data_IF_851969196615
#
_entry.id   IF_851969196615
#
_cell.length_a   1.000
_cell.length_b   1.000
_cell.length_c   1.000
_cell.angle_alpha   90.00
_cell.angle_beta   90.00
_cell.angle_gamma   90.00
#
_symmetry.space_group_name_H-M   'P 1'
#
loop_
_entity.id
_entity.type
_entity.pdbx_description
1 polymer ?
#
# COMPACT_ATOMS: atom_id res chain seq x y z
N UNK A 1 5.80 -10.25 -11.83
CA UNK A 1 6.22 -11.81 -11.26
C UNK A 1 4.86 -12.64 -11.36
N UNK A 2 5.06 -14.13 -12.03
CA UNK A 2 3.74 -14.89 -11.75
C UNK A 2 4.10 -15.92 -10.77
N UNK A 3 2.86 -15.55 -9.85
CA UNK A 3 2.49 -16.36 -8.91
C UNK A 3 2.84 -18.28 -8.92
N UNK A 4 3.30 -18.64 -10.08
CA UNK A 4 3.30 -20.09 -10.36
C UNK A 4 4.32 -20.46 -9.42
N UNK A 5 5.74 -20.17 -9.04
CA UNK A 5 7.23 -20.18 -9.07
C UNK A 5 6.87 -19.94 -7.54
N UNK A 6 7.94 -20.73 -6.88
CA UNK A 6 9.06 -20.72 -5.72
C UNK A 6 9.48 -19.50 -5.48
N UNK A 7 9.45 -18.50 -5.00
CA UNK A 7 10.39 -18.07 -4.76
C UNK A 7 11.51 -17.66 -3.92
N UNK A 8 13.00 -17.79 -3.89
CA UNK A 8 14.01 -17.59 -3.38
C UNK A 8 14.32 -15.95 -2.98
N UNK A 9 13.88 -15.73 -1.97
CA UNK A 9 15.02 -14.23 -1.53
C UNK A 9 16.05 -14.50 -1.03
N UNK A 10 16.84 -14.11 -2.42
CA UNK A 10 18.15 -13.98 -2.47
C UNK A 10 18.96 -13.31 -1.78
N UNK A 11 20.46 -13.03 -1.35
CA UNK A 11 20.88 -12.31 -0.48
C UNK A 11 21.26 -10.55 -1.20
N UNK A 12 20.98 -10.15 -1.96
CA UNK A 12 20.87 -9.23 -2.67
C UNK A 12 19.81 -8.46 -2.51
N UNK A 13 18.33 -9.28 -2.46
CA UNK A 13 17.02 -8.78 -2.38
C UNK A 13 17.22 -8.00 -0.48
N UNK A 14 17.57 -9.15 0.39
CA UNK A 14 17.75 -9.10 1.93
C UNK A 14 18.21 -7.37 1.81
N UNK A 15 19.43 -7.31 0.92
CA UNK A 15 20.33 -6.21 1.44
C UNK A 15 19.34 -4.98 0.99
N UNK A 16 19.02 -4.91 -0.59
CA UNK A 16 17.86 -4.00 -0.72
C UNK A 16 16.34 -3.38 0.32
N UNK A 17 16.15 -5.12 0.48
CA UNK A 17 14.76 -4.80 1.78
C UNK A 17 15.42 -3.83 2.85
N UNK A 18 16.46 -4.26 3.40
CA UNK A 18 16.75 -3.28 4.71
C UNK A 18 17.27 -1.94 4.61
N UNK A 19 18.46 -1.39 3.14
CA UNK A 19 18.73 -0.32 2.60
C UNK A 19 16.83 0.31 2.53
N UNK A 20 16.08 0.09 1.81
CA UNK A 20 15.20 0.44 1.80
C UNK A 20 14.58 0.94 2.63
N UNK A 21 13.96 -0.05 3.81
CA UNK A 21 13.46 0.25 5.36
C UNK A 21 14.14 1.50 6.00
N UNK A 22 15.85 1.54 5.45
CA UNK A 22 16.18 2.20 6.48
C UNK A 22 16.32 3.88 5.68
N UNK A 23 16.18 4.08 4.33
CA UNK A 23 15.81 4.82 3.88
C UNK A 23 14.66 6.08 4.19
N UNK A 24 13.44 4.63 4.13
CA UNK A 24 12.34 5.28 4.59
C UNK A 24 12.34 5.57 5.80
N UNK A 25 12.51 5.29 6.74
CA UNK A 25 12.70 5.19 8.34
C UNK A 25 13.30 6.45 8.90
N UNK A 26 14.14 7.15 7.87
CA UNK A 26 14.66 8.46 7.81
C UNK A 26 14.01 9.56 7.69
N UNK A 27 13.02 9.31 6.94
CA UNK A 27 12.36 10.39 6.41
C UNK A 27 10.92 11.03 7.50
N UNK A 28 10.90 12.63 7.42
CA UNK A 28 9.41 13.00 8.52
C UNK A 28 8.22 12.40 8.05
N UNK A 29 7.82 11.74 7.27
CA UNK A 29 7.00 10.73 6.72
C UNK A 29 6.46 9.27 7.68
N UNK A 30 8.04 8.39 7.38
CA UNK A 30 7.87 7.40 8.70
C UNK A 30 7.74 7.47 10.27
N UNK A 31 8.60 8.67 10.71
CA UNK A 31 8.95 9.18 11.70
C UNK A 31 7.50 9.42 12.38
N UNK A 32 6.63 10.52 11.50
CA UNK A 32 5.22 10.67 12.26
C UNK A 32 4.28 9.21 12.43
N UNK A 33 3.95 8.58 11.14
CA UNK A 33 3.64 7.20 11.23
C UNK A 33 4.45 6.26 12.33
N UNK A 34 5.49 6.63 12.51
CA UNK A 34 5.93 5.44 13.58
C UNK A 34 5.18 6.36 15.07
N UNK A 35 5.48 7.66 15.55
CA UNK A 35 5.11 8.13 16.10
C UNK A 35 3.37 7.81 16.71
N UNK A 36 2.60 8.58 15.70
CA UNK A 36 1.26 8.22 15.68
C UNK A 36 0.94 6.58 16.35
N UNK A 37 1.48 5.66 15.46
CA UNK A 37 1.17 3.86 15.46
C UNK A 37 1.51 3.94 17.32
N UNK A 38 2.76 4.33 17.76
CA UNK A 38 3.01 4.16 19.04
C UNK A 38 1.68 4.82 20.23
N UNK A 39 1.56 6.14 19.61
CA UNK A 39 0.51 6.72 20.54
C UNK A 39 -0.45 6.04 20.41
N UNK A 40 -0.89 5.08 19.36
CA UNK A 40 -2.40 4.11 19.68
C UNK A 40 -2.04 2.70 20.08
N UNK A 41 -0.80 2.47 20.69
CA UNK A 41 -0.72 1.51 21.36
C UNK A 41 -0.11 -0.06 20.01
N UNK A 42 -0.22 0.58 18.96
CA UNK A 42 -0.50 -1.08 17.92
C UNK A 42 0.84 -0.85 17.26
N UNK A 43 2.06 -0.23 17.86
CA UNK A 43 3.59 -0.21 17.55
C UNK A 43 4.62 -0.43 18.41
N UNK A 44 5.80 -0.90 18.42
CA UNK A 44 6.58 -0.66 19.29
C UNK A 44 7.74 0.60 19.14
N UNK A 45 7.70 1.44 20.41
CA UNK A 45 8.18 2.30 20.58
C UNK A 45 9.89 2.16 20.07
N UNK A 46 10.63 1.20 20.30
CA UNK A 46 11.79 0.99 19.64
C UNK A 46 11.96 1.28 17.90
N UNK A 47 12.68 1.94 17.84
CA UNK A 47 12.91 1.86 16.14
C UNK A 47 13.11 0.49 15.09
N UNK A 48 14.03 -0.04 15.96
CA UNK A 48 15.08 -1.61 15.50
C UNK A 48 14.10 -2.51 16.00
N UNK A 49 12.81 -2.74 16.09
CA UNK A 49 11.86 -3.14 16.57
C UNK A 49 10.38 -2.74 15.43
N UNK A 50 10.75 -1.53 15.28
CA UNK A 50 9.27 -0.96 14.18
C UNK A 50 9.39 -1.51 12.47
N UNK A 51 11.20 -1.39 12.58
CA UNK A 51 11.77 -1.90 11.31
C UNK A 51 11.68 -3.32 11.08
N UNK A 52 11.90 -4.09 11.64
CA UNK A 52 11.65 -5.45 12.07
C UNK A 52 10.22 -5.37 12.08
N UNK A 53 9.23 -4.60 12.59
CA UNK A 53 7.42 -4.83 11.91
C UNK A 53 7.43 -4.53 10.68
N UNK A 54 7.31 -3.41 10.39
CA UNK A 54 7.64 -3.28 8.54
C UNK A 54 8.59 -4.38 7.63
N UNK A 55 9.37 -4.71 7.74
CA UNK A 55 10.02 -6.06 7.29
C UNK A 55 9.03 -6.92 7.19
N UNK A 56 8.51 -7.29 8.37
CA UNK A 56 7.56 -8.51 8.29
C UNK A 56 6.16 -7.98 7.72
N UNK A 57 5.42 -7.20 7.17
CA UNK A 57 4.38 -6.83 7.24
C UNK A 57 4.40 -7.00 5.01
N UNK A 58 6.34 -6.06 4.83
CA UNK A 58 6.26 -5.66 3.74
C UNK A 58 6.98 -6.90 2.73
N UNK A 59 7.82 -7.33 3.33
CA UNK A 59 8.52 -8.41 2.86
C UNK A 59 8.89 -9.51 3.56
N UNK A 60 7.98 -9.97 3.95
CA UNK A 60 7.71 -11.71 4.45
C UNK A 60 7.20 -12.33 3.51
N UNK A 61 7.34 -13.39 3.04
CA UNK A 61 6.85 -14.11 2.42
C UNK A 61 5.66 -14.79 2.16
N UNK A 62 4.18 -15.09 1.92
CA UNK A 62 3.44 -15.64 2.22
C UNK A 62 2.86 -16.19 1.02
N UNK A 63 2.12 -17.63 1.32
CA UNK A 63 1.58 -18.49 0.38
C UNK A 63 0.38 -17.66 -0.19
N UNK A 64 0.25 -17.72 -1.42
CA UNK A 64 -1.19 -17.21 -2.59
C UNK A 64 -0.84 -18.03 -3.45
N UNK A 65 -2.76 -18.20 -4.14
CA UNK A 65 -3.17 -19.07 -4.63
C UNK A 65 -3.43 -20.24 -4.50
N UNK A 66 -3.00 -21.31 -3.22
CA UNK A 66 -2.69 -22.29 -3.24
C UNK A 66 -1.42 -22.92 -3.45
N UNK A 67 -0.30 -21.74 -3.59
CA UNK A 67 0.82 -22.50 -3.92
C UNK A 67 1.36 -23.34 -2.48
N UNK A 68 2.29 -24.78 -3.02
CA UNK A 68 2.88 -25.70 -2.07
C UNK A 68 4.03 -24.61 -1.08
N UNK A 69 4.62 -23.72 -1.64
CA UNK A 69 5.61 -22.86 -0.95
C UNK A 69 5.11 -21.10 -1.11
N UNK A 70 5.75 -20.17 -0.11
CA UNK A 70 5.76 -18.95 -0.21
C UNK A 70 5.88 -18.10 -1.77
N UNK A 71 5.48 -17.29 -2.28
CA UNK A 71 5.57 -16.92 -3.53
C UNK A 71 5.08 -15.67 -4.01
N UNK A 72 5.29 -15.07 -2.74
CA UNK A 72 4.25 -13.53 -2.86
C UNK A 72 4.46 -12.43 -1.54
N UNK A 73 5.29 -11.08 -1.70
CA UNK A 73 4.76 -10.53 -0.28
C UNK A 73 3.77 -9.20 -0.95
N UNK A 74 3.82 -8.53 0.40
CA UNK A 74 3.00 -7.27 0.48
C UNK A 74 3.53 -5.91 -0.61
N UNK A 75 4.89 -6.02 -0.31
CA UNK A 75 5.84 -5.10 -1.26
C UNK A 75 5.48 -5.19 -3.00
N UNK A 76 6.03 -6.55 -3.21
CA UNK A 76 5.68 -7.42 -4.71
C UNK A 76 4.72 -6.60 -4.83
N UNK A 77 2.99 -6.99 -4.28
CA UNK A 77 2.03 -6.93 -4.73
C UNK A 77 1.67 -5.59 -4.86
N UNK A 78 2.36 -4.56 -4.07
CA UNK A 78 1.79 -2.93 -4.10
C UNK A 78 2.78 -2.55 -5.13
N UNK A 79 4.28 -2.60 -5.12
CA UNK A 79 4.99 -1.90 -6.10
C UNK A 79 5.90 -2.60 -6.55
N UNK A 80 5.99 -3.64 -6.99
CA UNK A 80 6.55 -4.50 -8.01
C UNK A 80 5.19 -4.87 -9.29
N UNK A 81 4.24 -5.20 -9.23
CA UNK A 81 3.22 -5.37 -9.82
C UNK A 81 3.14 -7.12 -9.81
N UNK A 82 2.32 -7.57 -9.78
CA UNK A 82 1.59 -9.18 -9.64
C UNK A 82 0.99 -9.71 -10.48
N UNK A 83 1.05 -11.00 -10.83
CA UNK A 83 0.20 -11.26 -12.14
C UNK A 83 -0.18 -12.93 -11.77
N UNK A 84 -0.94 -13.19 -12.08
CA UNK A 84 -1.84 -14.15 -11.72
C UNK A 84 -2.45 -15.24 -12.90
N UNK A 85 -1.33 -15.54 -13.81
CA UNK A 85 -2.30 -16.43 -14.67
C UNK A 85 -2.06 -15.28 -15.77
N UNK A 86 -3.42 -15.36 -16.58
CA UNK A 86 -3.81 -13.97 -17.30
C UNK A 86 -4.23 -12.68 -17.05
N UNK A 87 -4.04 -12.89 -15.28
CA UNK A 87 -4.77 -11.45 -14.97
C UNK A 87 -3.91 -10.78 -14.18
N UNK A 88 -3.91 -9.37 -14.04
CA UNK A 88 -2.81 -9.08 -13.04
C UNK A 88 -3.48 -7.88 -12.08
N UNK A 89 -2.99 -8.69 -10.42
CA UNK A 89 -3.84 -8.56 -9.53
C UNK A 89 -3.18 -7.54 -8.91
N UNK A 90 -1.86 -7.13 -9.09
CA UNK A 90 -1.42 -5.91 -8.30
C UNK A 90 -0.66 -4.71 -8.85
N UNK A 91 -0.17 -3.88 -8.45
CA UNK A 91 0.79 -2.84 -9.28
C UNK A 91 -0.60 -1.29 -9.09
N UNK A 92 -0.16 -1.29 -7.98
CA UNK A 92 -0.93 0.51 -7.26
C UNK A 92 0.03 1.60 -7.26
N UNK A 93 1.32 1.74 -7.53
CA UNK A 93 2.48 2.48 -7.17
C UNK A 93 2.40 3.19 -8.50
N UNK A 94 2.40 4.32 -8.63
CA UNK A 94 2.59 4.96 -10.17
C UNK A 94 3.77 4.83 -10.64
N UNK A 95 5.00 5.50 -9.75
CA UNK A 95 6.20 5.02 -9.99
C UNK A 95 6.49 4.09 -11.05
N UNK A 96 6.29 2.73 -10.49
CA UNK A 96 6.37 1.33 -11.46
C UNK A 96 5.37 1.15 -12.36
N UNK A 97 3.95 1.80 -12.46
CA UNK A 97 3.37 2.07 -13.75
C UNK A 97 4.16 3.00 -14.43
N UNK A 98 4.70 3.97 -14.32
CA UNK A 98 5.45 4.85 -15.30
C UNK A 98 6.84 3.89 -15.85
N UNK A 99 7.33 3.29 -15.14
CA UNK A 99 8.74 2.43 -15.75
C UNK A 99 8.35 1.50 -16.41
N UNK A 100 7.04 0.83 -15.92
CA UNK A 100 6.80 -0.36 -17.16
C UNK A 100 6.16 0.26 -18.53
N UNK A 101 5.39 1.36 -18.26
CA UNK A 101 4.41 2.21 -19.53
C UNK A 101 6.13 2.59 -20.26
N UNK A 102 7.31 3.01 -19.85
CA UNK A 102 7.92 3.70 -20.53
C UNK A 102 8.90 2.29 -21.12
N UNK A 103 8.53 1.07 -20.82
CA UNK A 103 9.32 -0.07 -20.90
C UNK A 103 8.87 -0.61 -22.08
N UNK A 104 7.44 -0.12 -22.37
CA UNK A 104 6.37 -0.82 -23.17
C UNK A 104 5.59 -1.68 -23.27
N UNK A 105 5.61 -2.16 -21.43
CA UNK A 105 4.66 -2.89 -21.28
C UNK A 105 3.46 -2.57 -20.63
N UNK A 106 3.15 -1.85 -20.72
CA UNK A 106 1.97 -1.34 -20.52
C UNK A 106 1.00 -0.07 -21.13
N UNK A 107 0.18 -0.09 -22.00
CA UNK A 107 -0.94 -0.61 -22.90
C UNK A 107 -2.12 0.70 -22.37
N UNK A 108 -2.25 1.86 -22.03
CA UNK A 108 -2.58 2.56 -21.08
C UNK A 108 -4.44 2.92 -22.09
N UNK A 109 -5.22 2.67 -21.54
CA UNK A 109 -6.82 2.94 -22.38
C UNK A 109 -7.44 3.93 -21.60
N UNK A 110 -7.05 4.91 -20.79
CA UNK A 110 -7.64 5.83 -20.45
C UNK A 110 -7.60 5.38 -18.08
N UNK A 111 -8.38 6.87 -17.94
CA UNK A 111 -8.38 7.04 -16.31
C UNK A 111 -9.90 7.34 -16.14
N UNK A 112 -10.69 6.80 -14.98
CA UNK A 112 -12.20 7.22 -14.33
C UNK A 112 -11.58 8.33 -13.31
N UNK A 113 -12.37 9.73 -13.67
CA UNK A 113 -12.43 10.91 -12.97
C UNK A 113 -13.70 10.34 -11.88
N UNK A 114 -13.68 10.57 -10.62
CA UNK A 114 -15.20 10.67 -9.66
C UNK A 114 -15.19 11.51 -9.99
N UNK A 115 -16.85 12.11 -10.21
CA UNK A 115 -17.30 13.45 -10.63
C UNK A 115 -16.83 14.75 -9.23
N UNK A 116 -16.54 14.22 -8.29
CA UNK A 116 -16.31 15.26 -7.05
C UNK A 116 -14.80 15.65 -7.38
N UNK A 117 -14.28 15.28 -7.82
CA UNK A 117 -12.80 15.77 -7.72
C UNK A 117 -12.36 16.60 -9.32
N UNK A 118 -13.54 17.57 -9.55
CA UNK A 118 -13.26 18.17 -10.88
C UNK A 118 -12.78 19.85 -10.44
N UNK A 119 -12.85 20.42 -9.09
CA UNK A 119 -12.35 21.50 -8.89
C UNK A 119 -10.76 21.47 -8.30
N UNK A 120 -10.24 20.12 -8.49
CA UNK A 120 -8.76 20.23 -7.77
C UNK A 120 -7.81 20.63 -9.20
N UNK A 121 -7.16 21.49 -8.57
CA UNK A 121 -5.38 21.49 -9.64
C UNK A 121 -5.03 20.95 -9.95
N UNK A 122 -4.71 19.96 -8.64
CA UNK A 122 -3.59 18.58 -8.42
C UNK A 122 -4.29 16.85 -8.31
N UNK A 123 -4.22 16.19 -9.65
CA UNK A 123 -5.03 15.02 -9.13
C UNK A 123 -3.56 14.76 -8.59
N UNK A 124 -3.93 13.95 -6.91
CA UNK A 124 -3.50 13.10 -6.71
C UNK A 124 -3.60 11.50 -6.34
N UNK A 125 -5.04 11.03 -7.15
CA UNK A 125 -5.58 9.60 -6.77
C UNK A 125 -6.07 9.50 -8.34
N UNK A 126 -5.71 8.25 -9.24
CA UNK A 126 -6.74 8.13 -10.27
C UNK A 126 -6.97 6.85 -10.29
N UNK A 127 -7.99 6.30 -10.78
CA UNK A 127 -8.47 4.94 -11.23
C UNK A 127 -8.09 4.93 -12.69
N UNK A 128 -6.96 3.95 -13.00
CA UNK A 128 -7.01 4.08 -14.87
C UNK A 128 -6.99 2.54 -14.96
N UNK A 129 -7.29 2.28 -16.33
CA UNK A 129 -7.02 1.37 -17.09
C UNK A 129 -6.25 1.04 -18.14
N UNK A 130 -5.57 -0.31 -18.11
CA UNK A 130 -4.43 -1.13 -18.74
C UNK A 130 -4.41 -2.12 -19.14
N UNK A 131 -3.77 -2.46 -20.08
CA UNK A 131 -2.98 -3.94 -20.61
C UNK A 131 -1.49 -3.84 -19.99
N UNK A 132 -1.61 -5.01 -19.57
CA UNK A 132 0.53 -5.35 -19.24
C UNK A 132 1.04 -6.66 -20.24
N UNK A 133 1.68 -5.96 -21.07
CA UNK A 133 2.44 -7.15 -21.86
C UNK A 133 1.40 -8.03 -22.65
N UNK A 134 0.74 -7.09 -22.96
CA UNK A 134 -0.67 -8.02 -23.65
C UNK A 134 -1.61 -8.86 -23.01
N UNK A 135 -1.30 -8.41 -21.47
CA UNK A 135 -3.10 -9.43 -21.22
C UNK A 135 -3.39 -8.15 -20.34
N UNK A 136 -5.02 -8.51 -20.35
CA UNK A 136 -5.81 -7.31 -19.73
C UNK A 136 -5.52 -6.82 -18.45
N UNK A 137 -5.38 -5.80 -18.30
CA UNK A 137 -4.99 -5.98 -17.08
C UNK A 137 -6.45 -5.08 -15.99
N UNK A 138 -6.55 -4.88 -14.67
CA UNK A 138 -7.82 -4.86 -14.04
C UNK A 138 -8.73 -3.75 -14.83
N UNK A 139 -10.38 -3.82 -14.44
CA UNK A 139 -11.06 -3.20 -14.93
C UNK A 139 -10.84 -1.66 -14.23
N UNK A 140 -10.62 -1.34 -13.01
CA UNK A 140 -10.09 -0.47 -12.37
C UNK A 140 -8.78 -0.46 -10.95
N UNK A 141 -8.09 0.40 -11.79
CA UNK A 141 -6.44 0.32 -11.07
C UNK A 141 -6.76 1.54 -10.26
N UNK A 142 -6.85 1.79 -8.42
CA UNK A 142 -6.58 3.22 -8.15
C UNK A 142 -4.76 3.23 -7.83
N UNK A 143 -4.58 4.39 -8.30
CA UNK A 143 -2.69 5.16 -8.05
C UNK A 143 -3.08 5.62 -7.62
N UNK A 144 -2.28 6.20 -6.26
CA UNK A 144 -1.77 7.51 -5.72
C UNK A 144 -0.80 8.38 -6.96
N UNK A 145 -0.98 9.29 -7.39
CA UNK A 145 -0.02 10.43 -8.34
C UNK A 145 0.97 11.12 -7.84
N UNK A 146 2.42 11.02 -7.90
CA UNK A 146 3.23 12.12 -6.95
C UNK A 146 3.14 11.81 -5.90
N UNK A 147 2.98 10.72 -5.38
CA UNK A 147 3.22 9.96 -3.63
C UNK A 147 4.79 9.69 -3.72
N UNK A 148 5.11 9.75 -2.51
CA UNK A 148 6.61 9.20 -2.52
C UNK A 148 6.46 8.02 -2.04
N UNK A 149 7.32 6.76 -1.94
CA UNK A 149 7.40 5.19 -1.34
C UNK A 149 7.00 5.16 -0.18
N UNK A 150 7.62 5.96 0.57
CA UNK A 150 7.62 6.12 1.86
C UNK A 150 6.33 6.78 2.53
N UNK A 151 5.47 7.68 1.51
CA UNK A 151 4.23 7.67 1.74
C UNK A 151 2.99 6.70 1.76
N UNK A 152 3.04 5.89 1.20
CA UNK A 152 2.27 4.72 0.47
C UNK A 152 2.52 3.64 1.64
N UNK A 153 3.93 3.65 1.63
CA UNK A 153 4.32 2.22 2.86
C UNK A 153 3.53 2.92 4.37
N UNK A 154 4.10 4.17 5.11
CA UNK A 154 3.11 4.44 5.81
C UNK A 154 1.51 4.88 6.29
N UNK A 155 1.03 5.19 4.82
CA UNK A 155 -0.63 5.09 4.51
C UNK A 155 -0.79 3.56 4.93
N UNK A 156 -0.43 2.87 4.16
CA UNK A 156 -0.99 1.18 4.18
C UNK A 156 -0.81 0.35 5.39
N UNK A 157 0.85 0.77 5.77
CA UNK A 157 0.88 0.28 7.38
C UNK A 157 -0.10 1.04 8.45
N UNK A 158 -0.05 2.39 8.65
CA UNK A 158 -1.28 3.13 9.58
C UNK A 158 -2.88 2.20 9.45
N UNK A 159 -2.99 1.99 8.26
CA UNK A 159 -4.42 1.22 7.68
C UNK A 159 -4.11 -0.27 8.40
N UNK A 160 -3.42 -0.43 8.00
CA UNK A 160 -3.08 -2.16 8.70
C UNK A 160 -3.20 -2.43 9.93
N UNK A 161 -2.58 -1.33 10.32
CA UNK A 161 -2.62 -1.72 12.02
C UNK A 161 -3.48 -1.28 12.94
N UNK A 162 -4.21 -0.12 12.55
CA UNK A 162 -5.35 0.63 13.05
C UNK A 162 -6.83 -0.03 12.65
N UNK A 163 -6.84 -0.74 11.28
CA UNK A 163 -7.86 -1.04 10.93
C UNK A 163 -8.64 -2.19 11.86
N UNK A 164 -10.24 -2.04 12.24
CA UNK A 164 -10.58 -2.87 13.07
C UNK A 164 -11.44 -3.99 12.41
N UNK A 165 -12.30 -3.31 10.71
CA UNK A 165 -13.20 -3.98 10.23
C UNK A 165 -12.86 -4.31 8.75
N UNK A 166 -11.28 -4.09 8.11
CA UNK A 166 -11.16 -4.47 6.29
C UNK A 166 -10.78 -2.72 6.13
N UNK A 167 -11.21 -1.66 6.60
CA UNK A 167 -11.56 -0.18 6.18
C UNK A 167 -11.12 0.85 7.41
N UNK A 168 -9.89 1.50 6.63
CA UNK A 168 -9.68 3.04 7.28
C UNK A 168 -10.14 4.09 6.77
N UNK A 169 -10.73 4.81 7.50
CA UNK A 169 -10.92 6.64 6.63
C UNK A 169 -9.82 7.63 6.38
N UNK A 170 -8.60 7.82 6.14
CA UNK A 170 -7.85 8.48 5.51
C UNK A 170 -8.40 9.95 5.04
N UNK A 171 -7.70 11.02 5.96
CA UNK A 171 -7.83 12.28 5.22
C UNK A 171 -6.65 12.77 5.01
N UNK A 172 -6.30 13.02 3.33
CA UNK A 172 -5.48 13.60 2.48
C UNK A 172 -5.70 14.63 2.08
N UNK A 173 -5.27 15.92 2.60
CA UNK A 173 -5.14 16.98 2.37
C UNK A 173 -6.87 17.81 3.09
N UNK A 174 -7.62 17.97 1.80
CA UNK A 174 -9.20 18.20 2.24
C UNK A 174 -9.86 16.88 1.84
N UNK A 175 -9.28 16.09 1.20
CA UNK A 175 -9.97 14.71 0.71
C UNK A 175 -10.22 13.98 2.12
N UNK A 176 -11.29 12.73 2.02
CA UNK A 176 -11.43 11.85 2.62
C UNK A 176 -11.23 10.81 2.02
N UNK A 177 -10.25 9.35 1.84
CA UNK A 177 -10.16 8.51 1.56
C UNK A 177 -10.49 7.14 2.13
N UNK A 178 -11.22 6.38 1.71
CA UNK A 178 -11.24 5.03 2.15
C UNK A 178 -10.28 4.08 2.05
N UNK A 179 -9.53 4.00 2.89
CA UNK A 179 -8.52 2.96 2.46
C UNK A 179 -8.97 1.51 2.74
N UNK A 180 -8.95 0.72 2.30
CA UNK A 180 -9.56 -0.97 2.63
C UNK A 180 -8.37 -1.96 1.81
N UNK A 181 -8.31 -2.82 2.89
CA UNK A 181 -7.06 -3.84 3.33
C UNK A 181 -7.74 -4.88 2.83
N UNK A 182 -7.82 -5.86 1.86
CA UNK A 182 -8.24 -7.63 2.11
C UNK A 182 -7.23 -8.10 2.60
N UNK A 183 -7.64 -8.86 3.85
CA UNK A 183 -6.60 -10.05 4.52
C UNK A 183 -7.28 -10.92 4.41
N UNK A 184 -7.26 -12.11 4.82
CA UNK A 184 -7.88 -13.77 4.77
C UNK A 184 -7.85 -13.57 6.37
N UNK A 185 -9.34 -13.11 6.47
CA UNK A 185 -9.18 -13.26 8.18
C UNK A 185 -9.30 -14.34 9.32
N UNK A 186 -8.01 -14.54 9.22
CA UNK A 186 -7.89 -15.34 10.57
C UNK A 186 -9.24 -15.14 11.71
N UNK A 187 -9.93 -15.53 11.36
CA UNK A 187 -10.72 -15.39 12.96
C UNK A 187 -9.88 -15.31 14.03
N UNK A 188 -10.40 -14.13 14.50
CA UNK A 188 -10.04 -13.04 15.72
C UNK A 188 -11.03 -14.05 16.88
N UNK A 189 -9.74 -14.94 17.16
CA UNK A 189 -10.01 -16.22 18.47
C UNK A 189 -9.07 -15.59 19.58
N UNK A 190 -9.09 -14.55 20.02
CA UNK A 190 -8.50 -13.92 21.25
C UNK A 190 -7.17 -14.95 21.90
N UNK A 191 -6.31 -14.17 20.55
CA UNK A 191 -4.76 -14.77 21.50
C UNK A 191 -3.94 -13.75 21.35
N UNK A 192 -2.44 -13.83 22.28
CA UNK A 192 -2.42 -13.12 23.16
C UNK A 192 -1.09 -11.64 22.30
N UNK A 193 -0.99 -12.17 20.92
CA UNK A 193 0.22 -11.26 20.50
C UNK A 193 -0.46 -11.32 18.87
N UNK A 194 -0.50 -10.32 18.87
CA UNK A 194 -0.49 -9.45 17.90
C UNK A 194 0.02 -9.52 16.09
N UNK A 195 1.43 -9.31 16.82
CA UNK A 195 2.46 -9.43 15.59
C UNK A 195 2.21 -10.68 14.88
N UNK A 196 1.74 -11.80 15.85
CA UNK A 196 1.71 -12.64 15.31
C UNK A 196 1.01 -13.24 14.10
N UNK A 197 -0.04 -12.40 14.08
CA UNK A 197 -1.23 -12.50 13.04
C UNK A 197 -1.42 -12.12 11.85
N UNK A 198 -0.63 -10.86 11.75
CA UNK A 198 -0.20 -10.15 10.29
C UNK A 198 0.70 -10.73 9.14
N UNK A 199 0.12 -11.88 8.96
CA UNK A 199 0.83 -12.92 7.79
C UNK A 199 0.31 -12.38 6.36
N UNK A 200 -1.25 -12.45 6.46
CA UNK A 200 -1.43 -12.49 5.43
C UNK A 200 -2.42 -11.17 4.37
N UNK A 201 -1.33 -10.20 4.39
CA UNK A 201 -2.16 -8.67 3.84
C UNK A 201 -2.27 -9.58 1.91
N UNK A 202 -4.01 -9.68 1.55
CA UNK A 202 -3.80 -10.02 0.30
C UNK A 202 -3.86 -9.03 -0.90
N UNK A 203 -4.88 -8.01 -0.64
CA UNK A 203 -4.33 -7.41 -1.72
C UNK A 203 -4.86 -5.80 -1.08
N UNK A 204 -4.59 -4.89 -1.46
CA UNK A 204 -4.65 -3.21 -1.21
C UNK A 204 -4.89 -2.55 -2.08
N UNK A 205 -6.22 -1.96 -1.96
CA UNK A 205 -7.29 -1.21 -2.91
C UNK A 205 -7.89 -0.04 -1.84
N UNK A 206 -7.50 1.24 -2.49
CA UNK A 206 -8.25 2.38 -1.62
C UNK A 206 -9.63 2.04 -2.51
N UNK A 207 -10.67 1.47 -2.02
CA UNK A 207 -12.06 1.69 -3.17
C UNK A 207 -12.85 2.80 -3.07
N UNK A 208 -12.55 3.99 -1.97
CA UNK A 208 -13.46 4.90 -2.67
C UNK A 208 -12.72 6.60 -1.84
N UNK A 209 -13.21 7.32 -2.46
CA UNK A 209 -13.20 9.13 -1.80
C UNK A 209 -14.47 8.81 -1.57
N UNK A 210 -15.02 9.23 -0.25
CA UNK A 210 -16.26 9.58 0.01
C UNK A 210 -16.32 11.21 0.58
N UNK A 211 -16.59 12.38 0.11
CA UNK A 211 -17.31 13.32 0.77
C UNK A 211 -18.09 13.37 1.57
N UNK A 212 -17.46 13.86 2.62
CA UNK A 212 -19.01 14.52 3.68
C UNK A 212 -17.95 15.72 4.09
N UNK A 213 -19.17 17.01 3.79
CA UNK A 213 -18.49 18.11 4.25
C UNK A 213 -18.72 18.15 5.91
N UNK A 214 -17.75 18.76 6.50
CA UNK A 214 -17.29 18.46 7.67
C UNK A 214 -18.30 19.58 8.85
N UNK A 215 -19.03 18.15 9.50
CA UNK A 215 -19.62 18.20 10.33
C UNK A 215 -18.84 17.87 11.56
N UNK A 216 -18.00 18.34 12.80
CA UNK A 216 -17.85 18.27 13.60
C UNK A 216 -18.22 16.73 14.35
N UNK A 217 -17.47 15.52 13.88
CA UNK A 217 -17.61 14.39 14.71
C UNK A 217 -16.80 14.16 15.47
N UNK A 218 -16.46 13.68 16.78
CA UNK A 218 -15.05 13.08 17.36
C UNK A 218 -15.03 11.86 16.72
N UNK A 219 -13.76 12.33 15.69
CA UNK A 219 -13.66 10.40 15.35
C UNK A 219 -11.92 10.86 15.05
N UNK A 220 -10.65 9.98 15.64
CA UNK A 220 -9.48 9.78 15.13
C UNK A 220 -9.04 9.94 13.42
N UNK A 221 -9.07 11.22 13.35
CA UNK A 221 -8.37 11.55 12.18
C UNK A 221 -6.62 11.34 11.72
N UNK A 222 -6.01 11.09 11.31
CA UNK A 222 -4.53 10.76 10.82
C UNK A 222 -4.22 11.82 9.65
N UNK A 223 -3.75 12.98 9.71
CA UNK A 223 -3.28 14.29 9.09
C UNK A 223 -1.91 13.88 9.09
N UNK A 224 -1.14 12.90 7.34
CA UNK A 224 -0.14 13.43 6.74
C UNK A 224 0.06 14.70 6.37
N UNK A 225 0.77 15.28 6.93
CA UNK A 225 1.47 16.91 6.31
C UNK A 225 2.66 16.61 5.12
N UNK A 226 1.85 16.36 4.16
CA UNK A 226 2.95 16.21 2.71
C UNK A 226 3.57 17.83 2.57
N UNK A 227 5.04 17.27 3.01
CA UNK A 227 5.57 18.18 3.26
C UNK A 227 5.90 18.52 1.38
N UNK A 228 6.30 19.64 0.60
CA UNK A 228 6.46 20.09 -0.03
C UNK A 228 7.71 20.12 -0.73
N UNK A 229 8.30 19.27 -0.59
CA UNK A 229 9.92 19.20 -1.43
C UNK A 229 9.38 19.77 -2.55
N UNK A 230 9.85 21.10 -2.85
CA UNK A 230 10.00 21.73 -4.25
C UNK A 230 11.26 21.36 -4.88
N UNK A 231 10.71 20.44 -6.38
CA UNK A 231 11.82 20.19 -6.93
C UNK A 231 11.86 21.39 -7.72
N UNK A 232 13.10 21.53 -8.22
CA UNK A 232 13.58 22.68 -9.02
C UNK A 232 13.25 22.27 -10.64
#
# INVERSE_FOLDING_TARGET
MDLGEEEEVTWEERKENHEFLTAIMETEVMKEAHRYLVSKGVAPEDEGRFKGLLHGIWFKMFRRGGASSPNSCSFEHVFVGEGRGEEMIGMHNWLQFYLQEKAGNIDYHGYFRRETIRDDEIIRLLGVQFSWKGIRGKPMCSVFIGSSPEFEIAAYTVTLLLDRDGKLDVQLGERILEMKIEGQRARRRQRRNWLDDIKDVRNYHCINVEEEPRTKKDGKSFQADLVRDDVP
#
